data_IF_630740804415
#
_entry.id   IF_630740804415
#
_cell.length_a   1.000
_cell.length_b   1.000
_cell.length_c   1.000
_cell.angle_alpha   90.00
_cell.angle_beta   90.00
_cell.angle_gamma   90.00
#
_symmetry.space_group_name_H-M   'P 1'
#
loop_
_entity.id
_entity.type
_entity.pdbx_description
1 polymer ?
#
# COMPACT_ATOMS: atom_id res chain seq x y z
N UNK A 1 4.46 16.16 -1.55
CA UNK A 1 4.46 14.89 -0.79
C UNK A 1 3.75 13.88 -1.21
N UNK A 2 4.19 12.77 -2.25
CA UNK A 2 3.58 11.42 -2.16
C UNK A 2 3.68 10.76 -0.88
N UNK A 3 2.38 10.77 -0.40
CA UNK A 3 1.45 9.86 0.92
C UNK A 3 2.27 8.62 1.05
N UNK A 4 2.61 8.17 0.10
CA UNK A 4 3.31 6.24 0.61
C UNK A 4 4.95 6.80 0.29
N UNK A 5 6.05 7.03 1.82
CA UNK A 5 7.07 6.73 1.75
C UNK A 5 7.93 5.71 0.94
N UNK A 6 9.23 5.99 0.50
CA UNK A 6 9.93 4.96 0.33
C UNK A 6 10.15 3.79 1.13
N UNK A 7 10.04 4.27 2.68
CA UNK A 7 9.76 2.51 3.42
C UNK A 7 8.51 1.96 3.57
N UNK A 8 7.32 2.66 4.04
CA UNK A 8 6.15 1.72 3.63
C UNK A 8 6.26 1.29 2.20
N UNK A 9 6.47 1.83 1.05
CA UNK A 9 6.50 1.09 -0.03
C UNK A 9 7.30 -0.28 -0.01
N UNK A 10 8.58 -0.09 0.57
CA UNK A 10 9.72 -0.95 0.86
C UNK A 10 8.85 -2.13 1.93
N UNK A 11 8.05 -2.18 2.52
CA UNK A 11 7.58 -2.83 3.78
C UNK A 11 6.63 -3.61 3.10
N UNK A 12 5.25 -2.66 2.23
CA UNK A 12 4.49 -3.91 1.71
C UNK A 12 4.66 -5.04 0.35
N UNK A 13 5.89 -3.85 -0.15
CA UNK A 13 6.05 -5.08 -1.11
C UNK A 13 7.00 -6.37 -0.55
N UNK A 14 7.64 -6.20 0.47
CA UNK A 14 8.01 -7.46 0.98
C UNK A 14 7.35 -8.57 1.54
N UNK A 15 5.91 -7.78 1.80
CA UNK A 15 5.09 -8.47 3.06
C UNK A 15 4.55 -9.13 1.87
N UNK A 16 3.81 -7.73 0.97
CA UNK A 16 3.50 -8.97 -0.43
C UNK A 16 3.65 -10.16 -1.52
N UNK A 17 5.22 -10.17 -1.51
CA UNK A 17 5.85 -11.32 -1.76
C UNK A 17 6.25 -12.58 -1.10
N UNK A 18 5.60 -12.49 0.06
CA UNK A 18 5.23 -13.41 0.94
C UNK A 18 4.44 -14.42 0.68
N UNK A 19 3.53 -14.07 -0.46
CA UNK A 19 2.07 -14.84 -0.78
C UNK A 19 2.09 -14.92 -2.69
N UNK A 20 2.17 -15.96 -2.97
CA UNK A 20 2.44 -16.32 -4.02
C UNK A 20 1.14 -16.45 -4.98
N UNK A 21 0.48 -16.76 -4.29
CA UNK A 21 -1.06 -16.69 -4.91
C UNK A 21 -1.62 -15.10 -5.25
N UNK A 22 -0.65 -14.14 -4.60
CA UNK A 22 -0.91 -12.84 -5.32
C UNK A 22 -0.41 -12.39 -6.28
N UNK A 23 -1.35 -11.83 -7.15
CA UNK A 23 -1.02 -11.36 -8.31
C UNK A 23 -0.88 -10.10 -8.42
N UNK A 24 -1.25 -9.52 -7.93
CA UNK A 24 -1.61 -7.49 -8.24
C UNK A 24 -1.68 -7.47 -6.38
N UNK A 25 -1.53 -5.82 -6.14
CA UNK A 25 -1.82 -5.40 -5.07
C UNK A 25 -2.11 -3.93 -5.30
N UNK A 26 -3.19 -3.44 -5.34
CA UNK A 26 -3.68 -1.87 -5.28
C UNK A 26 -3.85 -0.99 -3.90
N UNK A 27 -3.06 -0.17 -3.74
CA UNK A 27 -2.93 1.40 -3.01
C UNK A 27 -3.82 1.94 -3.40
N UNK A 28 -5.35 2.44 -2.68
CA UNK A 28 -6.75 3.49 -2.69
C UNK A 28 -6.36 4.26 -1.39
N UNK A 29 -7.92 4.84 -1.74
CA UNK A 29 -8.04 5.64 -0.31
C UNK A 29 -7.61 6.72 -0.63
N UNK A 30 -7.15 7.02 1.31
CA UNK A 30 -6.44 8.34 1.26
C UNK A 30 -4.85 8.61 1.04
N UNK A 31 -4.33 7.43 0.90
CA UNK A 31 -2.67 7.74 0.09
C UNK A 31 -2.72 8.07 -1.12
N UNK A 32 -3.60 7.33 -1.30
CA UNK A 32 -3.70 7.29 -3.24
C UNK A 32 -4.17 8.81 -3.49
N UNK A 33 -5.00 9.29 -3.05
CA UNK A 33 -5.64 10.91 -3.10
C UNK A 33 -4.30 11.68 -2.91
N UNK A 34 -3.60 11.36 -1.98
CA UNK A 34 -2.84 12.02 -1.11
C UNK A 34 -3.45 13.13 -0.26
N UNK A 35 -4.33 12.63 0.69
CA UNK A 35 -4.80 13.38 1.76
C UNK A 35 -4.73 12.57 2.99
N UNK A 36 -4.14 11.46 3.18
CA UNK A 36 -3.56 11.19 4.27
C UNK A 36 -2.88 12.08 4.99
N UNK A 37 -3.42 11.27 6.35
CA UNK A 37 -2.57 11.85 7.27
C UNK A 37 -2.00 11.24 8.52
N UNK A 38 -1.16 11.01 9.65
CA UNK A 38 -0.30 10.33 10.28
C UNK A 38 -1.86 9.08 11.56
N UNK A 39 -2.71 9.47 11.11
CA UNK A 39 -3.65 8.48 11.78
C UNK A 39 -4.34 7.64 10.50
N UNK A 40 -4.09 8.12 9.39
CA UNK A 40 -4.99 7.61 8.48
C UNK A 40 -4.00 6.21 8.21
N UNK A 41 -5.21 5.31 8.17
CA UNK A 41 -5.08 3.60 7.44
C UNK A 41 -4.83 3.62 6.22
N UNK A 42 -4.46 2.62 5.92
CA UNK A 42 -3.88 2.06 4.24
C UNK A 42 -4.61 1.52 3.40
N UNK A 43 -5.58 0.94 2.83
CA UNK A 43 -6.44 0.60 1.76
C UNK A 43 -5.58 -0.16 1.01
N UNK A 44 -5.52 -1.22 0.88
CA UNK A 44 -5.10 -2.13 -0.02
C UNK A 44 -5.81 -3.05 -0.66
N UNK A 45 -6.14 -3.20 -2.17
CA UNK A 45 -6.95 -4.26 -2.73
C UNK A 45 -6.17 -4.90 -3.35
N UNK A 46 -6.01 -6.72 -3.11
CA UNK A 46 -5.91 -7.67 -3.49
C UNK A 46 -6.22 -8.20 -4.57
N UNK A 47 -5.88 -8.87 -5.56
CA UNK A 47 -6.11 -9.76 -6.25
C UNK A 47 -5.16 -10.76 -6.37
N UNK A 48 -5.86 -12.41 -6.57
CA UNK A 48 -4.97 -13.66 -6.80
C UNK A 48 -5.89 -14.20 -7.66
#
# INVERSE_FOLDING_TARGET
MTVLDTRLLNDLKRIFAAYPALERAVVFGSYAKGTATERSDIDVALCG
#
